data_IF_662708399784
#
_entry.id   IF_662708399784
#
_cell.length_a   1.000
_cell.length_b   1.000
_cell.length_c   1.000
_cell.angle_alpha   90.00
_cell.angle_beta   90.00
_cell.angle_gamma   90.00
#
_symmetry.space_group_name_H-M   'P 1'
#
loop_
_entity.id
_entity.type
_entity.pdbx_description
1 polymer ?
#
# COMPACT_ATOMS: atom_id res chain seq x y z
N UNK A 1 12.70 -10.15 15.43
CA UNK A 1 12.26 -11.96 15.34
C UNK A 1 10.68 -11.33 14.18
N UNK A 2 10.12 -12.17 13.51
CA UNK A 2 9.44 -12.22 12.44
C UNK A 2 8.21 -10.98 12.69
N UNK A 3 7.52 -10.95 13.94
CA UNK A 3 7.29 -10.00 14.18
C UNK A 3 7.81 -8.11 13.71
N UNK A 4 8.98 -8.66 13.96
CA UNK A 4 9.89 -6.96 13.76
C UNK A 4 10.09 -6.70 12.39
N UNK A 5 10.34 -8.26 11.77
CA UNK A 5 10.26 -8.34 10.50
C UNK A 5 9.09 -7.49 9.40
N UNK A 6 7.65 -8.25 10.12
CA UNK A 6 6.73 -7.68 9.23
C UNK A 6 6.53 -6.68 9.37
N UNK A 7 6.50 -5.53 10.82
CA UNK A 7 6.64 -4.00 11.18
C UNK A 7 7.50 -3.33 10.09
N UNK A 8 8.57 -3.63 10.08
CA UNK A 8 9.79 -3.20 9.10
C UNK A 8 9.08 -3.10 7.83
N UNK A 9 8.59 -4.11 7.10
CA UNK A 9 7.84 -4.60 5.64
C UNK A 9 6.73 -3.43 5.67
N UNK A 10 6.09 -3.38 6.54
CA UNK A 10 4.91 -2.44 6.46
C UNK A 10 5.53 -1.36 6.90
N UNK A 11 6.68 -0.76 7.41
CA UNK A 11 6.78 0.47 7.96
C UNK A 11 7.60 1.43 6.13
N UNK A 12 7.94 0.50 5.51
CA UNK A 12 8.87 0.86 3.92
C UNK A 12 7.25 1.10 3.41
N UNK A 13 5.96 1.01 3.28
CA UNK A 13 5.44 1.80 2.69
C UNK A 13 5.45 3.37 2.82
N UNK A 14 5.37 3.76 4.36
CA UNK A 14 5.25 4.98 4.85
C UNK A 14 6.58 5.76 4.24
N UNK A 15 7.91 4.84 4.51
CA UNK A 15 8.92 5.32 3.98
C UNK A 15 8.89 5.96 2.98
N UNK A 16 8.80 4.94 1.42
CA UNK A 16 8.68 4.58 0.41
C UNK A 16 7.94 6.18 -0.13
N UNK A 17 6.60 6.42 0.15
CA UNK A 17 5.70 7.08 0.25
C UNK A 17 6.53 8.86 0.24
N UNK A 18 6.91 9.00 2.00
CA UNK A 18 7.74 9.98 1.92
C UNK A 18 9.23 10.68 1.45
N UNK A 19 10.13 9.33 0.89
CA UNK A 19 10.77 9.82 -0.40
C UNK A 19 10.42 10.14 -1.29
N UNK A 20 9.22 9.39 -1.87
CA UNK A 20 8.42 10.03 -2.94
C UNK A 20 8.02 11.53 -2.97
N UNK A 21 7.03 11.79 -1.93
CA UNK A 21 6.85 13.56 -1.81
C UNK A 21 7.36 14.12 -1.60
N UNK A 22 8.42 14.21 -0.53
CA UNK A 22 9.62 14.87 -0.35
C UNK A 22 10.48 15.58 -1.86
N UNK A 23 10.90 14.30 -2.25
CA UNK A 23 11.94 14.42 -3.54
C UNK A 23 11.28 15.31 -5.08
N UNK A 24 9.42 14.92 -4.75
CA UNK A 24 9.00 15.49 -5.80
C UNK A 24 9.00 16.86 -5.37
N UNK A 25 8.30 17.06 -4.10
CA UNK A 25 8.04 18.56 -3.81
C UNK A 25 9.50 19.54 -4.27
N UNK A 26 10.62 18.95 -3.66
CA UNK A 26 12.01 19.01 -3.91
C UNK A 26 12.34 19.92 -5.20
N UNK A 27 11.61 18.74 -6.16
CA UNK A 27 12.19 19.60 -7.74
C UNK A 27 10.89 20.20 -8.31
N UNK A 28 9.81 20.80 -7.43
CA UNK A 28 8.65 21.60 -8.03
C UNK A 28 9.13 22.52 -8.71
N UNK A 29 10.26 23.81 -7.86
CA UNK A 29 10.31 25.11 -7.93
C UNK A 29 10.82 25.02 -9.65
N UNK A 30 11.75 23.72 -9.97
CA UNK A 30 12.18 23.87 -11.35
C UNK A 30 11.38 23.45 -12.38
N UNK A 31 9.84 23.14 -12.27
CA UNK A 31 8.63 22.96 -13.23
C UNK A 31 8.98 23.80 -14.70
N UNK A 32 8.34 23.16 -15.45
CA UNK A 32 9.16 24.18 -17.29
C UNK A 32 7.84 24.51 -17.28
N UNK A 33 6.66 25.15 -16.56
CA UNK A 33 6.10 26.73 -16.29
C UNK A 33 5.32 26.79 -15.27
N UNK A 34 5.79 27.63 -14.58
CA UNK A 34 4.85 27.56 -13.04
C UNK A 34 3.62 28.25 -13.14
N UNK A 35 3.18 29.15 -14.92
CA UNK A 35 2.00 29.78 -14.82
C UNK A 35 0.80 28.45 -15.17
N UNK A 36 1.21 27.32 -15.32
CA UNK A 36 0.31 26.16 -15.91
C UNK A 36 0.51 25.12 -14.74
N UNK A 37 1.79 25.00 -14.47
CA UNK A 37 1.82 24.30 -13.27
C UNK A 37 2.07 24.66 -11.77
N UNK A 38 1.23 25.47 -11.53
CA UNK A 38 0.58 26.10 -10.23
C UNK A 38 0.96 25.29 -8.90
N UNK A 39 0.90 26.05 -7.37
CA UNK A 39 1.11 24.93 -6.07
C UNK A 39 0.00 24.05 -6.11
N UNK A 40 -1.01 24.33 -6.28
CA UNK A 40 -2.56 23.99 -6.34
C UNK A 40 -2.62 22.78 -7.64
N UNK A 41 -2.00 22.26 -8.45
CA UNK A 41 -1.49 21.29 -9.78
C UNK A 41 -0.79 20.26 -8.57
N UNK A 42 0.45 20.79 -8.16
CA UNK A 42 1.29 19.73 -7.44
C UNK A 42 0.43 19.32 -6.55
N UNK A 43 -0.61 19.33 -5.35
CA UNK A 43 -1.10 19.06 -4.24
C UNK A 43 -2.13 18.48 -4.65
N UNK A 44 -2.98 18.67 -5.85
CA UNK A 44 -4.14 17.89 -6.25
C UNK A 44 -3.44 16.33 -7.06
N UNK A 45 -2.06 16.93 -8.04
CA UNK A 45 -1.43 15.53 -8.29
C UNK A 45 -0.85 14.47 -7.50
N UNK A 46 -0.01 14.77 -6.35
CA UNK A 46 0.38 14.26 -5.13
C UNK A 46 -1.03 13.85 -4.34
N UNK A 47 -2.05 13.72 -4.52
CA UNK A 47 -3.48 12.71 -3.72
C UNK A 47 -3.98 12.51 -4.56
N UNK A 48 -4.19 13.35 -5.58
CA UNK A 48 -4.06 11.43 -6.68
C UNK A 48 -3.32 10.76 -7.06
N UNK A 49 -1.86 10.52 -6.96
CA UNK A 49 -1.23 9.46 -6.85
C UNK A 49 -1.52 8.90 -5.41
N UNK A 50 -0.97 9.36 -4.28
CA UNK A 50 -1.65 8.55 -2.92
C UNK A 50 -3.13 7.49 -3.44
N UNK A 51 -4.29 8.55 -3.81
CA UNK A 51 -5.06 7.62 -3.81
C UNK A 51 -5.16 6.57 -5.34
N UNK A 52 -4.23 6.51 -6.77
CA UNK A 52 -4.56 5.94 -6.85
C UNK A 52 -3.62 4.20 -6.87
N UNK A 53 -2.24 5.26 -6.17
CA UNK A 53 -1.32 3.71 -5.63
C UNK A 53 -1.96 3.05 -4.69
N UNK A 54 -2.98 3.56 -3.84
CA UNK A 54 -3.61 2.32 -2.66
C UNK A 54 -4.39 1.63 -3.96
N UNK A 55 -5.22 2.14 -4.41
CA UNK A 55 -5.93 1.31 -5.47
C UNK A 55 -5.46 0.21 -6.25
N UNK A 56 -4.01 0.90 -7.06
CA UNK A 56 -3.58 -0.24 -7.65
C UNK A 56 -2.19 -1.50 -7.18
N UNK A 57 -2.34 -0.78 -5.79
CA UNK A 57 -1.55 -1.84 -4.34
C UNK A 57 -2.42 -3.00 -3.97
N UNK A 58 -3.86 -2.67 -3.47
CA UNK A 58 -4.74 -3.29 -3.65
C UNK A 58 -5.25 -4.45 -4.71
N UNK A 59 -5.37 -4.06 -6.02
CA UNK A 59 -5.50 -5.03 -7.20
C UNK A 59 -4.52 -6.02 -7.52
N UNK A 60 -2.87 -5.23 -7.42
CA UNK A 60 -2.23 -6.40 -7.31
C UNK A 60 -1.99 -6.81 -6.46
N UNK A 61 -2.27 -6.87 -5.49
CA UNK A 61 -2.17 -7.85 -4.38
C UNK A 61 -3.43 -9.20 -4.32
N UNK A 62 -4.67 -8.20 -4.55
CA UNK A 62 -5.14 -9.43 -4.93
C UNK A 62 -5.39 -10.37 -6.02
N UNK A 63 -5.04 -10.05 -6.90
CA UNK A 63 -4.37 -10.87 -8.25
C UNK A 63 -3.41 -11.94 -7.67
N UNK A 64 -2.74 -11.84 -6.63
CA UNK A 64 -1.16 -12.50 -6.32
C UNK A 64 -2.06 -13.56 -5.67
N UNK A 65 -3.49 -13.44 -5.14
CA UNK A 65 -3.73 -14.40 -4.24
C UNK A 65 -5.07 -15.39 -5.12
N UNK A 66 -5.72 -14.77 -6.11
CA UNK A 66 -6.82 -15.24 -6.58
C UNK A 66 -6.24 -15.13 -8.20
N UNK A 67 -5.32 -14.67 -9.22
CA UNK A 67 -4.98 -14.67 -10.35
C UNK A 67 -3.61 -15.82 -10.43
N UNK A 68 -3.67 -15.72 -11.70
CA UNK A 68 -2.37 -16.74 -12.63
C UNK A 68 -1.04 -16.49 -11.82
N UNK A 69 -0.89 -15.44 -11.42
CA UNK A 69 0.63 -15.08 -10.86
C UNK A 69 1.03 -14.99 -9.70
N UNK A 70 0.98 -15.89 -9.47
CA UNK A 70 0.77 -16.33 -7.46
C UNK A 70 2.36 -15.85 -6.56
N UNK A 71 2.09 -15.36 -5.92
CA UNK A 71 3.20 -15.45 -4.73
C UNK A 71 3.95 -16.95 -4.04
N UNK A 72 5.47 -17.21 -4.53
CA UNK A 72 5.62 -18.03 -3.79
C UNK A 72 5.60 -18.30 -2.09
N UNK A 73 5.83 -16.99 -1.52
CA UNK A 73 5.65 -16.39 -0.16
C UNK A 73 4.51 -16.92 0.38
N UNK A 74 3.23 -17.00 -0.02
CA UNK A 74 1.87 -17.56 0.08
C UNK A 74 1.49 -19.14 0.02
N UNK A 75 2.34 -19.31 -1.60
CA UNK A 75 2.15 -20.71 -2.07
C UNK A 75 2.97 -21.68 -1.18
N UNK A 76 4.20 -21.73 -0.85
CA UNK A 76 5.46 -22.18 -0.18
C UNK A 76 4.96 -22.81 1.28
N UNK A 77 3.70 -21.75 1.90
CA UNK A 77 3.45 -21.64 3.09
C UNK A 77 2.68 -23.63 3.46
N UNK A 78 2.43 -23.94 4.46
CA UNK A 78 1.75 -25.14 4.93
C UNK A 78 0.08 -24.92 4.78
N UNK A 79 -0.31 -25.72 4.23
CA UNK A 79 -2.09 -25.66 3.75
C UNK A 79 -2.53 -25.03 4.90
N UNK A 80 -2.57 -25.42 6.08
CA UNK A 80 -3.48 -24.46 7.17
C UNK A 80 -2.62 -23.15 7.36
N UNK A 81 -2.19 -22.30 7.12
CA UNK A 81 -1.37 -21.41 7.17
C UNK A 81 -1.83 -20.63 6.20
N UNK A 82 -1.61 -21.15 4.99
CA UNK A 82 -1.84 -20.71 3.31
C UNK A 82 -3.12 -20.04 3.41
N UNK A 83 -4.02 -20.59 3.92
CA UNK A 83 -5.22 -20.37 3.81
C UNK A 83 -5.61 -19.08 4.71
N UNK A 84 -5.04 -18.70 6.60
CA UNK A 84 -4.86 -17.45 6.96
C UNK A 84 -4.50 -16.53 6.48
N UNK A 85 -3.53 -16.78 5.55
CA UNK A 85 -2.15 -15.95 5.21
C UNK A 85 -3.49 -15.39 3.94
N UNK A 86 -3.65 -15.99 3.09
CA UNK A 86 -4.59 -15.87 1.58
C UNK A 86 -5.81 -14.77 1.82
N UNK A 87 -6.90 -15.21 3.18
CA UNK A 87 -7.78 -14.31 3.39
C UNK A 87 -6.82 -13.34 4.27
N UNK A 88 -6.10 -13.11 4.94
CA UNK A 88 -5.71 -11.87 5.35
C UNK A 88 -4.96 -10.70 4.18
N UNK A 89 -4.45 -11.27 3.03
CA UNK A 89 -4.46 -10.45 1.84
C UNK A 89 -5.73 -9.81 1.46
N UNK A 90 -6.17 -10.71 1.01
CA UNK A 90 -7.82 -10.14 0.77
C UNK A 90 -8.57 -9.47 1.34
N UNK A 91 -8.72 -9.70 2.42
CA UNK A 91 -9.10 -8.57 3.43
C UNK A 91 -8.38 -7.17 3.31
N UNK A 92 -7.45 -7.24 3.61
CA UNK A 92 -6.24 -6.08 3.51
C UNK A 92 -6.79 -5.24 2.12
N UNK A 93 -6.36 -6.08 1.02
CA UNK A 93 -6.82 -5.56 0.01
C UNK A 93 -7.85 -4.68 -0.16
N UNK A 94 -8.97 -5.33 0.37
CA UNK A 94 -10.31 -5.13 0.14
C UNK A 94 -10.52 -3.44 0.95
N UNK A 95 -10.32 -3.56 2.54
CA UNK A 95 -9.58 -2.19 3.03
C UNK A 95 -9.36 -0.91 2.10
N UNK A 96 -7.96 -1.61 1.79
CA UNK A 96 -7.52 -0.63 0.70
C UNK A 96 -8.31 0.30 -0.71
N UNK A 97 -9.13 -0.78 -1.21
CA UNK A 97 -9.70 -0.43 -2.23
C UNK A 97 -10.91 0.22 -1.67
N UNK A 98 -11.68 -0.22 -0.42
CA UNK A 98 -13.31 0.70 0.22
C UNK A 98 -12.85 2.02 0.82
N UNK A 99 -11.68 1.88 1.13
CA UNK A 99 -11.33 3.04 2.38
C UNK A 99 -10.22 4.31 1.71
N UNK A 100 -9.88 3.86 0.47
CA UNK A 100 -8.77 4.92 -0.27
C UNK A 100 -9.67 6.33 0.34
N UNK A 101 -10.54 6.02 -0.53
CA UNK A 101 -11.05 7.80 -0.51
C UNK A 101 -11.49 8.59 0.83
N UNK A 102 -11.07 7.97 2.02
CA UNK A 102 -11.35 8.14 3.40
C UNK A 102 -9.63 8.16 4.00
N UNK A 103 -9.53 7.77 3.64
CA UNK A 103 -7.80 7.91 4.16
C UNK A 103 -6.51 7.88 2.98
N UNK A 104 -5.71 8.50 2.75
CA UNK A 104 -4.59 7.68 1.90
C UNK A 104 -3.48 8.25 2.49
N UNK A 105 -3.22 8.30 3.46
CA UNK A 105 -2.28 7.99 4.81
C UNK A 105 -1.93 6.85 4.48
N UNK A 106 -0.33 6.66 3.96
CA UNK A 106 0.39 5.35 4.08
C UNK A 106 0.41 4.87 5.41
N UNK A 107 1.30 5.51 6.20
CA UNK A 107 1.18 5.11 7.86
C UNK A 107 -0.31 4.40 8.30
N UNK A 108 -1.33 5.31 8.25
CA UNK A 108 -2.67 4.44 8.30
C UNK A 108 -2.73 3.17 7.86
N UNK A 109 -2.73 3.55 6.32
CA UNK A 109 -3.25 2.02 5.81
C UNK A 109 -1.89 0.98 5.87
N UNK A 110 -1.02 0.62 5.94
CA UNK A 110 0.50 0.50 6.70
C UNK A 110 -0.48 -0.35 7.91
N UNK A 111 -0.99 0.51 9.21
CA UNK A 111 -1.30 0.07 10.36
C UNK A 111 -2.38 -0.67 10.11
N UNK A 112 -3.38 -0.89 9.10
CA UNK A 112 -4.92 -1.30 8.79
C UNK A 112 -4.89 -2.72 8.81
N UNK A 113 -3.62 -2.30 7.51
CA UNK A 113 -3.52 -3.78 7.08
C UNK A 113 -2.59 -4.45 7.84
N UNK A 114 -1.55 -4.56 8.47
CA UNK A 114 -0.90 -5.05 9.57
C UNK A 114 -2.18 -5.75 10.62
N UNK A 115 -3.34 -5.10 11.39
CA UNK A 115 -3.95 -5.48 12.12
C UNK A 115 -4.68 -6.80 11.83
N UNK A 116 -5.51 -6.43 10.18
CA UNK A 116 -6.30 -7.13 9.53
C UNK A 116 -4.92 -8.58 9.68
N UNK A 117 -3.72 -8.62 9.00
CA UNK A 117 -3.08 -9.87 8.65
C UNK A 117 -2.42 -10.59 9.94
N UNK A 118 -2.33 -9.59 11.09
CA UNK A 118 -2.11 -10.35 12.26
C UNK A 118 -3.75 -11.10 13.00
N UNK A 119 -4.52 -10.81 12.64
CA UNK A 119 -5.84 -11.11 12.94
C UNK A 119 -6.58 -12.41 12.11
N UNK A 120 -5.78 -12.54 11.23
CA UNK A 120 -5.73 -13.91 10.25
C UNK A 120 -4.79 -14.78 10.24
N UNK A 121 -3.75 -14.43 11.14
CA UNK A 121 -2.66 -15.26 10.96
C UNK A 121 -3.13 -16.67 11.67
N UNK A 122 -3.51 -17.07 12.61
CA UNK A 122 -3.89 -17.73 13.71
C UNK A 122 -5.51 -18.64 13.46
N UNK A 123 -6.03 -17.99 12.55
CA UNK A 123 -7.49 -19.09 12.02
C UNK A 123 -7.64 -19.45 11.04
#
# INVERSE_FOLDING_TARGET
>A
GEDDRAAWLLGLLAETWAAFDVTFRSLWPNRVDPRVFTDGVLEDFIAKVALDGIGFGAAEAMRRIVGLAKTADIETLEPHLREGAARGVLRASRMMATTRHADTSASGIAQRAGEILLATRTR
#
